data_IF_637208405900
#
_entry.id   IF_637208405900
#
_cell.length_a   1.000
_cell.length_b   1.000
_cell.length_c   1.000
_cell.angle_alpha   90.00
_cell.angle_beta   90.00
_cell.angle_gamma   90.00
#
_symmetry.space_group_name_H-M   'P 1'
#
loop_
_entity.id
_entity.type
_entity.pdbx_description
1 polymer ?
#
# COMPACT_ATOMS: atom_id res chain seq x y z
N UNK A 1 12.04 -10.77 -9.13
CA UNK A 1 10.07 -11.33 -8.99
C UNK A 1 9.59 -10.54 -8.22
N UNK A 2 8.57 -10.35 -8.59
CA UNK A 2 6.94 -9.98 -7.88
C UNK A 2 6.34 -10.63 -6.95
N UNK A 3 6.58 -10.33 -5.92
CA UNK A 3 6.08 -11.09 -4.51
C UNK A 3 4.78 -10.82 -4.24
N UNK A 4 3.58 -10.98 -4.08
CA UNK A 4 2.26 -10.61 -3.28
C UNK A 4 2.42 -10.52 -2.11
N UNK A 5 1.97 -9.49 -0.93
CA UNK A 5 1.81 -10.02 0.37
C UNK A 5 0.68 -9.29 1.13
N UNK A 6 0.61 -9.58 2.15
CA UNK A 6 -0.56 -8.64 3.16
C UNK A 6 0.09 -7.63 3.62
N UNK A 7 -1.52 -6.94 3.73
CA UNK A 7 -0.90 -5.79 5.03
C UNK A 7 -0.43 -6.01 6.27
N UNK A 8 -0.51 -7.35 6.75
CA UNK A 8 -0.14 -7.49 8.19
C UNK A 8 1.19 -8.28 7.90
N UNK A 9 1.75 -8.55 6.74
CA UNK A 9 3.15 -8.65 6.12
C UNK A 9 3.51 -7.75 5.74
N UNK A 10 3.11 -6.53 5.20
CA UNK A 10 4.19 -5.03 5.35
C UNK A 10 4.39 -4.70 6.63
N UNK A 11 3.12 -4.51 7.53
CA UNK A 11 3.58 -4.39 8.80
C UNK A 11 4.63 -4.86 9.70
N UNK A 12 4.99 -6.04 9.12
CA UNK A 12 5.50 -7.19 9.82
C UNK A 12 7.24 -6.43 9.31
N UNK A 13 6.90 -6.45 8.07
CA UNK A 13 8.51 -6.05 7.79
C UNK A 13 8.98 -4.67 7.64
N UNK A 14 8.21 -3.61 7.75
CA UNK A 14 8.43 -2.33 8.40
C UNK A 14 9.36 -2.67 9.64
N UNK A 15 8.30 -3.55 10.51
CA UNK A 15 8.59 -3.73 12.25
C UNK A 15 10.24 -4.01 12.20
N UNK A 16 10.15 -5.52 11.37
CA UNK A 16 11.30 -6.09 11.13
C UNK A 16 12.70 -5.17 10.73
N UNK A 17 12.73 -4.35 9.87
CA UNK A 17 13.53 -3.84 8.63
C UNK A 17 13.48 -2.69 8.69
N UNK A 18 12.69 -1.64 9.41
CA UNK A 18 12.66 -0.74 9.61
C UNK A 18 12.13 0.51 8.47
N UNK A 19 12.64 -0.24 7.37
CA UNK A 19 11.84 0.33 6.12
C UNK A 19 12.14 -0.56 5.26
N UNK A 20 11.28 -0.88 3.63
CA UNK A 20 11.27 -1.09 2.22
C UNK A 20 10.61 -0.29 1.09
N UNK A 21 10.56 -0.81 0.25
CA UNK A 21 10.64 -0.17 -1.43
C UNK A 21 9.35 -1.40 -1.45
N UNK A 22 7.77 -1.19 -2.04
CA UNK A 22 7.39 -2.26 -2.67
C UNK A 22 6.03 -1.56 -3.27
N UNK A 23 5.16 -1.98 -3.90
CA UNK A 23 4.23 -1.48 -5.21
C UNK A 23 2.78 -1.88 -4.33
N UNK A 24 2.00 -0.27 -4.44
CA UNK A 24 0.58 -0.37 -4.58
C UNK A 24 -0.14 -0.84 -5.74
N UNK A 25 -1.35 -1.51 -5.98
CA UNK A 25 -1.68 -2.33 -7.25
C UNK A 25 -3.04 -2.16 -6.58
N UNK A 26 -4.44 -1.30 -7.73
CA UNK A 26 -6.20 -1.49 -7.74
C UNK A 26 -6.36 -3.17 -7.97
N UNK A 27 -5.43 -3.74 -8.57
CA UNK A 27 -5.75 -5.05 -9.23
C UNK A 27 -4.89 -6.19 -8.73
N UNK A 28 -6.19 -7.23 -8.38
CA UNK A 28 -5.78 -8.39 -7.93
C UNK A 28 -4.75 -9.30 -8.66
N UNK A 29 -4.89 -9.02 -10.19
CA UNK A 29 -4.01 -9.88 -11.18
C UNK A 29 -3.02 -9.19 -11.50
N UNK A 30 -2.71 -8.50 -10.77
CA UNK A 30 -1.09 -7.32 -11.27
C UNK A 30 0.13 -8.86 -10.44
N UNK A 31 0.89 -8.37 -11.25
CA UNK A 31 1.51 -8.28 -12.74
C UNK A 31 0.18 -9.15 -13.83
N UNK A 32 -0.23 -8.63 -14.69
CA UNK A 32 -0.48 -9.33 -16.18
C UNK A 32 -0.70 -8.22 -16.91
N UNK A 33 0.50 -8.76 -18.06
CA UNK A 33 1.46 -8.12 -19.06
C UNK A 33 0.02 -8.21 -19.95
N UNK A 34 -1.18 -8.52 -20.52
CA UNK A 34 -2.23 -8.82 -21.32
C UNK A 34 -3.56 -8.14 -20.62
N UNK A 35 -3.57 -6.89 -19.88
CA UNK A 35 -4.23 -6.59 -18.55
C UNK A 35 -4.52 -4.90 -19.34
N UNK A 36 -5.29 -4.17 -19.92
CA UNK A 36 -5.22 -2.55 -19.93
C UNK A 36 -4.65 -1.80 -19.05
N UNK A 37 -5.01 -2.37 -18.05
CA UNK A 37 -4.83 -1.87 -16.56
C UNK A 37 -3.98 -2.15 -15.41
N UNK A 38 -2.60 -2.59 -15.82
CA UNK A 38 -1.44 -3.27 -15.30
C UNK A 38 -0.37 -2.18 -14.62
N UNK A 39 -1.26 -1.64 -14.09
CA UNK A 39 -0.29 0.02 -12.95
C UNK A 39 -0.29 -0.90 -11.38
N UNK A 40 0.94 -0.24 -11.59
CA UNK A 40 1.22 -0.10 -9.83
C UNK A 40 2.15 1.47 -9.64
N UNK A 41 2.21 1.61 -8.25
CA UNK A 41 2.92 2.77 -7.94
C UNK A 41 3.48 2.17 -6.91
N UNK A 42 5.04 2.72 -7.32
CA UNK A 42 6.17 2.38 -6.31
C UNK A 42 5.73 3.25 -5.13
N UNK A 43 6.19 2.41 -3.63
CA UNK A 43 5.63 3.36 -2.40
C UNK A 43 6.96 2.48 -1.36
N UNK A 44 7.38 3.69 -0.79
CA UNK A 44 8.07 3.54 0.20
C UNK A 44 7.49 3.58 1.58
N UNK A 45 7.46 2.40 2.43
CA UNK A 45 7.13 1.63 3.81
C UNK A 45 7.91 2.31 4.59
N UNK A 46 7.47 2.73 5.79
CA UNK A 46 8.42 3.37 6.82
C UNK A 46 8.16 2.85 8.39
N UNK A 47 8.78 2.99 9.36
CA UNK A 47 7.98 2.95 10.58
C UNK A 47 7.14 4.44 10.88
N UNK A 48 7.23 5.03 10.50
CA UNK A 48 6.59 6.23 10.22
C UNK A 48 4.81 6.22 9.75
N UNK A 49 5.05 5.08 9.43
CA UNK A 49 3.20 4.46 8.22
C UNK A 49 2.94 3.99 9.15
N UNK A 50 3.49 3.09 10.67
CA UNK A 50 2.84 2.69 11.11
C UNK A 50 2.20 3.73 12.94
N UNK A 51 2.56 5.17 12.75
CA UNK A 51 2.01 5.50 13.53
C UNK A 51 1.04 5.89 13.40
N UNK A 52 -0.35 6.39 14.28
CA UNK A 52 -1.78 6.83 14.06
C UNK A 52 -1.30 8.92 14.43
N UNK A 53 -2.20 9.42 13.12
CA UNK A 53 -1.85 10.51 12.70
C UNK A 53 -3.32 11.32 12.33
N UNK A 54 -3.39 12.33 12.82
CA UNK A 54 -4.58 13.27 12.26
C UNK A 54 -4.66 13.63 10.65
N UNK A 55 -5.78 14.44 10.25
CA UNK A 55 -5.67 14.62 9.22
C UNK A 55 -4.41 15.91 8.59
N UNK A 56 -3.68 16.37 9.24
CA UNK A 56 -2.97 17.01 9.14
C UNK A 56 -1.35 16.12 9.17
N UNK A 57 -1.37 15.39 9.53
CA UNK A 57 0.00 13.94 9.47
C UNK A 57 0.60 14.21 10.58
N UNK A 58 0.05 14.99 11.53
CA UNK A 58 0.99 15.13 13.39
C UNK A 58 0.16 13.91 13.81
N UNK A 59 1.38 13.36 14.57
CA UNK A 59 1.13 12.12 15.93
C UNK A 59 -0.37 12.40 16.49
N UNK A 60 -1.60 11.57 16.52
CA UNK A 60 -2.47 11.48 17.89
C UNK A 60 -3.37 9.87 17.72
N UNK A 61 -3.31 9.91 19.39
CA UNK A 61 -4.30 8.53 19.25
C UNK A 61 -5.53 8.49 18.97
N UNK A 62 -5.55 7.22 18.58
CA UNK A 62 -6.97 7.03 18.33
C UNK A 62 -7.46 7.23 16.87
N UNK A 63 -6.64 7.84 15.98
CA UNK A 63 -6.70 8.15 14.85
C UNK A 63 -5.87 7.05 13.73
N UNK A 64 -6.49 7.20 12.22
CA UNK A 64 -5.90 6.33 11.59
C UNK A 64 -4.40 6.50 11.43
N UNK A 65 -3.30 4.98 11.19
CA UNK A 65 -2.50 5.14 10.56
C UNK A 65 -1.95 5.61 9.46
N UNK A 66 -0.77 6.61 9.22
CA UNK A 66 -0.08 7.14 7.85
C UNK A 66 -0.27 5.75 6.75
N UNK A 67 0.02 4.38 7.70
CA UNK A 67 -0.17 3.60 6.16
C UNK A 67 -1.81 3.60 5.53
N UNK A 68 -3.09 3.62 6.67
CA UNK A 68 -4.17 3.52 6.65
C UNK A 68 -4.54 4.88 5.48
N UNK A 69 -3.78 6.16 5.84
CA UNK A 69 -4.41 7.64 5.23
C UNK A 69 -3.82 7.45 3.78
N UNK A 70 -2.34 6.71 3.53
CA UNK A 70 -2.06 6.55 2.20
C UNK A 70 -2.70 5.52 1.41
N UNK A 71 -3.28 4.39 1.89
CA UNK A 71 -3.93 3.23 1.34
C UNK A 71 -5.33 3.97 0.40
N UNK A 72 -6.03 4.95 2.19
CA UNK A 72 -7.48 5.45 1.77
C UNK A 72 -7.15 6.15 0.54
N UNK A 73 -6.56 6.91 0.38
CA UNK A 73 -5.96 8.40 -0.73
C UNK A 73 -5.49 7.32 -2.09
N UNK A 74 -4.24 6.47 -1.86
CA UNK A 74 -4.73 5.35 -3.00
C UNK A 74 -5.78 4.74 -3.83
N UNK A 75 -6.90 4.27 -3.25
CA UNK A 75 -7.98 3.94 -3.41
C UNK A 75 -8.85 4.72 -3.98
N UNK A 76 -8.53 5.70 -3.39
CA UNK A 76 -9.89 7.09 -3.88
C UNK A 76 -9.67 7.29 -5.19
N UNK A 77 -8.36 8.07 -5.75
CA UNK A 77 -7.40 7.91 -6.98
C UNK A 77 -7.74 6.34 -8.06
N UNK A 78 -7.26 5.92 -7.53
CA UNK A 78 -7.00 4.33 -8.35
C UNK A 78 -7.98 3.27 -8.25
N UNK A 79 -8.27 3.30 -7.83
CA UNK A 79 -9.61 1.91 -7.33
C UNK A 79 -10.71 2.00 -8.11
N UNK A 80 -11.06 1.76 -9.16
CA UNK A 80 -12.83 1.78 -9.73
C UNK A 80 -13.19 0.09 -10.18
N UNK A 81 -14.50 0.55 -10.42
CA UNK A 81 -14.78 -1.31 -10.87
C UNK A 81 -14.21 -1.85 -11.94
N UNK A 82 -13.31 -0.88 -12.98
CA UNK A 82 -13.04 -1.50 -14.01
C UNK A 82 -11.28 -2.34 -13.62
N UNK A 83 -10.71 -1.33 -12.70
CA UNK A 83 -9.01 -2.01 -12.36
C UNK A 83 -9.27 -2.62 -10.90
N UNK A 84 -10.33 -2.54 -10.04
CA UNK A 84 -10.58 -3.06 -9.34
C UNK A 84 -10.63 -2.13 -7.80
N UNK A 85 -11.16 -2.96 -6.66
CA UNK A 85 -12.19 -2.12 -6.14
C UNK A 85 -11.22 -2.11 -4.25
N UNK A 86 -10.17 -2.41 -4.45
CA UNK A 86 -9.01 -2.85 -3.56
C UNK A 86 -7.11 -3.15 -3.98
N UNK A 87 -6.98 -2.85 -2.36
CA UNK A 87 -5.33 -2.47 -2.83
C UNK A 87 -4.64 -3.79 -2.35
N UNK A 88 -3.57 -3.79 -3.19
CA UNK A 88 -3.00 -5.36 -3.23
C UNK A 88 -1.91 -4.69 -3.23
N UNK A 89 -0.70 -5.38 -2.94
CA UNK A 89 1.02 -5.09 -2.29
C UNK A 89 1.17 -6.06 -2.67
N UNK A 90 2.77 -5.79 -3.40
CA UNK A 90 3.77 -6.52 -3.78
C UNK A 90 5.08 -5.60 -3.23
N UNK A 91 5.85 -6.91 -3.39
CA UNK A 91 7.23 -6.37 -3.10
C UNK A 91 8.15 -6.90 -4.32
N UNK A 92 9.75 -6.68 -5.02
CA UNK A 92 10.63 -7.29 -5.36
C UNK A 92 11.49 -8.16 -4.69
N UNK A 93 11.58 -9.49 -5.04
CA UNK A 93 12.66 -9.81 -4.28
C UNK A 93 13.56 -10.65 -5.45
#
# INVERSE_FOLDING_TARGET
>A
MLIKITKAQVKSIIKKEGAFKGLLCPSKSFPNMGHPFNMAIPVEWTQDDLKTVDVLGNEKEGELSNMERKINEFTYYNCSAEVGKSVHYYIEK
#
